data_IF_320823049998
#
_entry.id   IF_320823049998
#
_cell.length_a   1.000
_cell.length_b   1.000
_cell.length_c   1.000
_cell.angle_alpha   90.00
_cell.angle_beta   90.00
_cell.angle_gamma   90.00
#
_symmetry.space_group_name_H-M   'P 1'
#
loop_
_entity.id
_entity.type
_entity.pdbx_description
1 polymer ?
#
# COMPACT_ATOMS: atom_id res chain seq x y z
N UNK A 1 19.25 -38.33 -43.05
CA UNK A 1 18.90 -38.79 -41.91
C UNK A 1 19.41 -37.80 -40.89
N UNK A 2 18.69 -36.90 -39.83
CA UNK A 2 18.66 -35.85 -38.61
C UNK A 2 18.18 -35.78 -37.74
N UNK A 3 17.96 -36.42 -36.82
CA UNK A 3 17.78 -36.14 -35.19
C UNK A 3 16.94 -35.93 -34.72
N UNK A 4 15.96 -36.76 -34.17
CA UNK A 4 14.79 -35.93 -33.63
C UNK A 4 15.55 -37.20 -31.83
N UNK A 5 15.10 -35.99 -31.15
CA UNK A 5 15.54 -35.84 -29.70
C UNK A 5 14.20 -34.89 -28.96
N UNK A 6 13.62 -35.78 -28.00
CA UNK A 6 13.18 -35.16 -26.18
C UNK A 6 11.83 -34.53 -26.79
N UNK A 7 10.97 -35.02 -26.30
CA UNK A 7 10.00 -34.81 -25.78
C UNK A 7 9.72 -35.45 -23.60
N UNK A 8 10.07 -34.46 -23.34
CA UNK A 8 9.95 -35.31 -21.56
C UNK A 8 9.31 -33.91 -20.69
N UNK A 9 8.00 -34.51 -20.94
CA UNK A 9 6.86 -33.28 -19.91
C UNK A 9 7.22 -33.81 -18.15
N UNK A 10 7.53 -32.72 -17.43
CA UNK A 10 6.80 -33.37 -15.96
C UNK A 10 5.91 -33.42 -15.75
N UNK A 11 4.88 -34.52 -15.15
CA UNK A 11 3.86 -34.48 -14.40
C UNK A 11 4.19 -33.63 -12.54
N UNK A 12 3.01 -32.41 -13.05
CA UNK A 12 2.61 -31.90 -11.66
C UNK A 12 2.30 -32.81 -10.56
N UNK A 13 2.91 -32.82 -9.94
CA UNK A 13 2.77 -33.05 -8.39
C UNK A 13 1.72 -32.35 -7.20
N UNK A 14 1.01 -33.46 -6.92
CA UNK A 14 -0.24 -33.17 -6.25
C UNK A 14 0.44 -33.17 -4.81
N UNK A 15 0.39 -31.78 -4.32
CA UNK A 15 0.81 -31.12 -2.35
C UNK A 15 -0.78 -30.53 -2.27
N UNK A 16 -1.06 -31.26 -1.82
CA UNK A 16 -2.12 -31.21 -0.40
C UNK A 16 -1.74 -29.55 0.45
N UNK A 17 -2.95 -29.06 0.12
CA UNK A 17 -2.97 -27.83 1.47
C UNK A 17 -4.47 -27.97 2.30
N UNK A 18 -4.30 -28.47 3.28
CA UNK A 18 -5.35 -28.74 4.85
C UNK A 18 -4.50 -28.21 5.59
N UNK A 19 -4.34 -27.02 5.81
CA UNK A 19 -4.24 -26.70 7.01
C UNK A 19 -5.06 -25.81 7.82
N UNK A 20 -6.22 -26.25 8.03
CA UNK A 20 -7.40 -25.53 8.73
C UNK A 20 -7.43 -24.73 9.86
N UNK A 21 -7.26 -23.69 9.87
CA UNK A 21 -7.33 -22.40 11.18
C UNK A 21 -8.51 -21.52 11.27
N UNK A 22 -9.86 -22.17 11.56
CA UNK A 22 -10.41 -21.69 11.94
C UNK A 22 -10.25 -20.16 12.68
N UNK A 23 -10.99 -19.20 12.77
CA UNK A 23 -10.83 -17.72 13.57
C UNK A 23 -12.62 -18.00 13.45
N UNK A 24 -13.19 -17.82 14.52
CA UNK A 24 -14.39 -18.24 15.13
C UNK A 24 -14.29 -16.01 15.25
N UNK A 25 -15.43 -15.29 14.26
CA UNK A 25 -15.69 -14.36 14.39
C UNK A 25 -16.97 -14.13 15.42
N UNK A 26 -16.64 -13.54 16.51
CA UNK A 26 -17.98 -13.26 17.74
C UNK A 26 -18.27 -12.04 17.38
N UNK A 27 -19.54 -11.86 16.79
CA UNK A 27 -19.90 -10.31 16.51
C UNK A 27 -20.66 -9.89 18.02
N UNK A 28 -20.39 -8.48 18.76
CA UNK A 28 -21.05 -8.06 19.19
C UNK A 28 -21.69 -6.87 18.81
N UNK A 29 -23.01 -7.21 18.84
CA UNK A 29 -23.63 -6.21 18.84
C UNK A 29 -23.82 -5.76 20.04
N UNK A 30 -24.11 -4.35 20.51
CA UNK A 30 -24.80 -3.48 21.54
C UNK A 30 -24.55 -2.22 21.16
N UNK A 31 -25.58 -1.09 20.52
CA UNK A 31 -25.38 0.20 20.37
C UNK A 31 -26.95 0.15 21.69
N UNK A 32 -26.10 0.76 22.63
CA UNK A 32 -26.78 1.96 23.50
C UNK A 32 -26.29 3.15 23.57
N UNK A 33 -27.25 4.21 23.27
CA UNK A 33 -27.27 5.77 23.52
C UNK A 33 -27.57 5.87 25.45
N UNK A 34 -26.52 6.77 25.74
CA UNK A 34 -26.85 7.50 26.45
C UNK A 34 -26.32 8.77 26.93
N UNK A 35 -26.96 9.82 27.05
CA UNK A 35 -26.61 11.14 27.11
C UNK A 35 -26.40 11.56 28.59
N UNK A 36 -25.26 13.00 28.43
CA UNK A 36 -24.96 13.90 28.99
C UNK A 36 -25.19 14.10 30.59
N UNK A 37 -24.33 14.48 31.25
CA UNK A 37 -24.00 15.60 32.26
C UNK A 37 -23.32 14.98 33.43
N UNK A 38 -22.59 16.08 34.01
CA UNK A 38 -21.76 16.26 35.15
C UNK A 38 -22.41 16.47 36.72
N UNK A 39 -21.54 15.53 37.45
CA UNK A 39 -21.81 16.37 38.98
C UNK A 39 -20.64 15.93 39.65
N UNK A 40 -19.87 17.31 40.07
CA UNK A 40 -19.33 17.14 41.38
C UNK A 40 -19.63 16.30 42.62
N UNK A 41 -19.06 15.23 43.10
CA UNK A 41 -19.28 15.45 44.88
C UNK A 41 -18.26 14.81 45.40
N UNK A 42 -17.64 15.70 46.29
CA UNK A 42 -17.06 15.12 47.25
C UNK A 42 -16.66 14.16 48.41
N UNK A 43 -15.30 14.17 49.15
CA UNK A 43 -15.60 13.40 49.87
C UNK A 43 -15.14 11.52 50.38
N UNK A 44 -13.42 11.99 51.24
CA UNK A 44 -13.32 11.25 52.25
C UNK A 44 -12.21 9.78 52.30
N UNK A 45 -11.61 9.92 52.56
CA UNK A 45 -10.69 9.49 53.98
C UNK A 45 -11.45 7.90 54.26
N UNK A 46 -10.71 7.01 54.05
CA UNK A 46 -10.26 6.26 55.15
C UNK A 46 -9.22 5.35 55.23
N UNK A 47 -8.01 5.74 56.37
CA UNK A 47 -6.97 5.31 56.37
C UNK A 47 -7.21 3.60 56.92
N UNK A 48 -6.45 2.68 56.92
CA UNK A 48 -6.32 1.63 57.55
C UNK A 48 -4.94 0.82 57.71
N UNK A 49 -4.07 0.78 58.06
CA UNK A 49 -2.58 1.05 58.51
C UNK A 49 -2.57 -0.32 59.60
N UNK A 50 -1.32 -1.03 59.19
CA UNK A 50 -0.33 -1.95 59.73
C UNK A 50 -0.35 -3.18 60.05
N UNK A 51 0.41 -4.52 60.18
CA UNK A 51 1.77 -3.95 59.68
C UNK A 51 2.49 -5.61 59.33
N UNK A 52 3.52 -5.68 58.60
CA UNK A 52 5.08 -6.51 58.67
C UNK A 52 4.43 -8.22 58.34
N UNK A 53 5.35 -9.09 58.51
CA UNK A 53 6.97 -9.19 57.94
C UNK A 53 7.48 -10.27 57.17
N UNK A 54 7.95 -10.30 55.93
CA UNK A 54 8.77 -11.33 55.84
C UNK A 54 9.42 -10.87 54.48
N UNK A 55 10.89 -10.52 54.33
CA UNK A 55 11.88 -10.92 52.79
C UNK A 55 12.29 -12.43 52.58
N UNK A 56 12.78 -12.38 52.24
CA UNK A 56 14.48 -12.34 51.63
C UNK A 56 14.64 -11.88 50.33
N UNK A 57 15.86 -11.11 50.21
CA UNK A 57 17.07 -11.07 49.19
C UNK A 57 16.96 -12.10 47.97
N UNK A 58 17.45 -11.79 46.60
CA UNK A 58 18.16 -11.76 45.89
C UNK A 58 17.67 -12.04 44.37
N UNK A 59 18.30 -11.25 43.71
CA UNK A 59 18.51 -10.90 42.03
C UNK A 59 17.54 -9.56 42.04
N UNK A 60 17.70 -8.49 42.16
CA UNK A 60 17.20 -7.41 41.88
C UNK A 60 18.73 -6.75 40.16
N UNK A 61 18.49 -7.89 39.37
CA UNK A 61 18.58 -7.57 38.12
C UNK A 61 18.20 -6.59 37.43
N UNK A 62 18.56 -4.85 36.96
CA UNK A 62 17.84 -4.41 36.06
C UNK A 62 18.22 -4.32 35.35
N UNK A 63 16.51 -5.31 34.54
CA UNK A 63 16.04 -5.11 33.72
C UNK A 63 16.00 -3.40 33.00
N UNK A 64 17.19 -2.97 32.53
CA UNK A 64 16.89 -1.99 31.84
C UNK A 64 15.69 -2.55 30.55
N UNK A 65 14.70 -2.15 30.60
CA UNK A 65 14.09 -2.29 29.43
C UNK A 65 15.14 -1.27 28.52
N UNK A 66 15.54 -2.10 27.83
CA UNK A 66 15.69 -1.27 26.21
C UNK A 66 15.05 -0.82 25.65
N UNK A 67 15.06 0.26 25.58
CA UNK A 67 13.80 0.85 24.68
C UNK A 67 13.96 0.32 23.31
N UNK A 68 13.63 0.09 22.05
CA UNK A 68 13.73 -0.69 21.07
C UNK A 68 14.43 0.94 20.01
N UNK A 69 15.92 0.23 20.23
CA UNK A 69 16.64 1.38 19.42
C UNK A 69 16.28 1.63 17.88
N UNK A 70 16.66 3.30 17.77
CA UNK A 70 15.67 3.52 16.48
C UNK A 70 16.63 2.65 14.66
N UNK A 71 17.79 1.82 15.17
CA UNK A 71 18.33 1.02 14.40
C UNK A 71 17.52 0.23 14.27
N UNK A 72 16.89 -0.71 14.99
CA UNK A 72 15.99 -2.18 14.68
C UNK A 72 15.01 -1.54 13.86
N UNK A 73 14.38 -0.76 14.65
CA UNK A 73 13.30 -0.10 13.63
C UNK A 73 13.37 0.12 11.98
N UNK A 74 14.36 0.86 11.63
CA UNK A 74 15.06 1.45 10.30
C UNK A 74 15.71 0.11 9.85
N UNK A 75 15.92 -1.07 10.30
CA UNK A 75 16.62 -2.30 9.73
C UNK A 75 15.32 -3.15 9.06
N UNK A 76 14.42 -2.73 10.09
CA UNK A 76 12.83 -4.04 9.61
C UNK A 76 12.06 -2.78 8.34
N UNK A 77 12.20 -1.61 8.38
CA UNK A 77 11.79 -0.95 7.33
C UNK A 77 12.53 -1.37 6.08
N UNK A 78 13.70 -1.63 5.78
CA UNK A 78 14.55 -1.78 4.93
C UNK A 78 14.16 -3.18 4.10
N UNK A 79 13.93 -4.37 5.46
CA UNK A 79 13.65 -5.47 4.68
C UNK A 79 12.35 -5.65 4.09
N UNK A 80 11.36 -4.72 4.38
CA UNK A 80 9.93 -4.64 3.95
C UNK A 80 10.08 -3.70 2.60
N UNK A 81 10.56 -2.75 2.89
CA UNK A 81 11.15 -2.33 1.06
C UNK A 81 11.96 -3.29 -0.06
N UNK A 82 12.53 -3.93 0.78
CA UNK A 82 13.43 -4.34 -0.08
C UNK A 82 12.47 -5.90 -0.96
N UNK A 83 11.76 -6.48 0.28
CA UNK A 83 10.94 -7.17 0.13
C UNK A 83 9.92 -7.21 -1.10
N UNK A 84 9.14 -5.64 -0.75
CA UNK A 84 8.02 -4.67 -1.82
C UNK A 84 9.02 -4.86 -3.24
N UNK A 85 10.53 -4.72 -3.56
CA UNK A 85 11.27 -4.40 -4.40
C UNK A 85 11.19 -5.69 -4.91
N UNK A 86 11.34 -6.93 -4.72
CA UNK A 86 11.55 -8.21 -5.43
C UNK A 86 9.77 -8.74 -5.66
N UNK A 87 8.68 -8.17 -5.07
CA UNK A 87 7.56 -8.92 -5.71
C UNK A 87 7.16 -7.47 -6.67
N UNK A 88 7.89 -6.40 -6.79
CA UNK A 88 7.90 -5.51 -7.82
C UNK A 88 8.71 -6.11 -9.20
N UNK A 89 9.84 -6.75 -8.83
CA UNK A 89 10.64 -7.05 -10.11
C UNK A 89 9.61 -8.18 -10.50
N UNK A 90 8.51 -8.92 -10.29
CA UNK A 90 7.84 -9.83 -11.54
C UNK A 90 7.06 -9.14 -12.31
N UNK A 91 6.93 -7.64 -12.17
CA UNK A 91 5.97 -7.03 -13.37
C UNK A 91 7.29 -6.51 -14.44
N UNK A 92 7.14 -6.80 -15.35
CA UNK A 92 8.02 -6.66 -16.44
C UNK A 92 8.75 -5.17 -16.69
N UNK A 93 9.92 -5.28 -17.07
CA UNK A 93 10.89 -3.56 -17.42
C UNK A 93 10.01 -2.90 -18.07
N UNK A 94 9.83 -1.53 -18.13
CA UNK A 94 9.08 -0.47 -18.66
C UNK A 94 9.33 -0.43 -19.89
N UNK A 95 8.59 -0.54 -20.85
CA UNK A 95 8.71 -0.16 -22.50
C UNK A 95 8.38 1.24 -22.76
N UNK A 96 9.71 2.13 -23.11
CA UNK A 96 9.39 3.45 -23.30
C UNK A 96 8.49 3.95 -24.56
N UNK A 97 8.70 2.57 -25.75
CA UNK A 97 7.82 3.05 -26.70
C UNK A 97 6.17 2.90 -26.72
N UNK A 98 5.64 2.14 -25.28
CA UNK A 98 4.46 1.76 -25.14
C UNK A 98 4.07 3.49 -23.95
N UNK A 99 4.40 3.56 -23.08
CA UNK A 99 4.04 4.19 -22.00
C UNK A 99 4.18 6.02 -22.80
N UNK A 100 5.31 6.36 -23.86
CA UNK A 100 5.51 7.76 -24.12
C UNK A 100 4.45 7.74 -25.47
N UNK A 101 3.71 6.74 -26.06
CA UNK A 101 2.65 6.68 -26.95
C UNK A 101 1.42 7.38 -26.73
N UNK A 102 1.57 7.55 -25.08
CA UNK A 102 -0.09 7.81 -24.23
C UNK A 102 0.41 9.12 -24.41
N UNK A 103 -0.84 9.87 -24.70
CA UNK A 103 -1.16 11.66 -24.68
C UNK A 103 -1.74 12.09 -23.75
N UNK A 104 -2.82 11.23 -23.04
CA UNK A 104 -3.64 11.75 -22.52
C UNK A 104 -3.40 10.82 -21.00
N UNK A 105 -4.25 11.27 -19.45
CA UNK A 105 -4.16 10.34 -18.34
C UNK A 105 -5.30 9.65 -18.64
N UNK A 106 -6.13 10.42 -19.81
CA UNK A 106 -7.78 9.08 -19.64
C UNK A 106 -7.76 8.30 -20.59
N UNK A 107 -6.43 7.93 -20.93
CA UNK A 107 -6.00 6.79 -22.07
C UNK A 107 -5.31 5.71 -21.16
N UNK A 108 -4.38 6.56 -20.23
CA UNK A 108 -3.67 5.72 -19.18
C UNK A 108 -4.15 4.42 -18.53
N UNK A 109 -3.29 3.50 -18.89
CA UNK A 109 -3.91 1.89 -18.22
C UNK A 109 -2.94 1.94 -16.97
N UNK A 110 -1.91 2.15 -16.97
CA UNK A 110 -1.13 1.75 -15.86
C UNK A 110 -1.71 2.33 -14.59
N UNK A 111 -1.24 2.41 -13.10
CA UNK A 111 -1.29 3.14 -12.46
C UNK A 111 -0.81 4.41 -12.29
N UNK A 112 -0.96 5.43 -12.09
CA UNK A 112 -0.80 6.96 -11.49
C UNK A 112 -1.31 7.14 -10.71
N UNK A 113 -0.66 8.05 -10.02
CA UNK A 113 -0.51 8.57 -8.78
C UNK A 113 -0.84 10.41 -9.00
N UNK A 114 -1.89 10.76 -8.30
CA UNK A 114 -2.21 12.02 -7.70
C UNK A 114 -1.35 12.30 -6.54
N UNK A 115 -0.71 13.52 -6.36
CA UNK A 115 0.17 14.07 -4.96
C UNK A 115 -0.87 15.25 -4.83
N UNK A 116 -0.95 14.67 -3.09
CA UNK A 116 -1.88 15.86 -2.44
C UNK A 116 -1.14 16.53 -1.01
N UNK A 117 -1.80 17.02 -0.54
CA UNK A 117 -0.53 18.00 0.88
C UNK A 117 -0.55 16.86 1.87
N UNK A 118 -0.86 15.85 1.84
CA UNK A 118 -0.41 14.82 2.87
C UNK A 118 -1.14 13.23 2.67
N UNK A 119 -1.73 13.05 1.49
CA UNK A 119 -1.83 11.67 1.00
C UNK A 119 -1.89 11.33 -0.55
N UNK A 120 -1.95 10.52 -0.82
CA UNK A 120 -1.90 10.03 -2.61
C UNK A 120 -2.88 9.23 -3.09
N UNK A 121 -3.50 10.40 -4.28
CA UNK A 121 -4.61 9.28 -5.02
C UNK A 121 -4.05 7.89 -5.52
N UNK A 122 -3.95 6.53 -5.37
CA UNK A 122 -3.47 6.02 -6.39
C UNK A 122 -4.75 5.50 -7.16
N UNK A 123 -4.38 5.70 -8.49
CA UNK A 123 -5.53 5.70 -9.79
C UNK A 123 -5.10 4.03 -10.57
N UNK A 124 -5.65 3.02 -10.13
CA UNK A 124 -5.44 1.84 -10.74
C UNK A 124 -6.84 1.14 -11.62
N UNK A 125 -6.34 0.96 -12.85
CA UNK A 125 -7.13 0.34 -14.27
C UNK A 125 -7.26 -1.41 -13.87
N UNK A 126 -8.45 -1.69 -13.44
CA UNK A 126 -8.52 -3.60 -13.38
C UNK A 126 -8.86 -3.96 -14.91
N UNK A 127 -8.48 -5.10 -15.15
CA UNK A 127 -8.30 -5.75 -16.25
C UNK A 127 -9.98 -6.08 -16.48
N UNK A 128 -10.71 -6.21 -17.83
CA UNK A 128 -11.98 -6.80 -18.00
C UNK A 128 -11.87 -8.18 -17.66
N UNK A 129 -12.61 -8.35 -16.41
CA UNK A 129 -13.05 -9.61 -16.19
C UNK A 129 -13.88 -10.53 -17.05
N UNK A 130 -14.66 -9.67 -18.38
CA UNK A 130 -15.71 -10.57 -19.21
C UNK A 130 -14.45 -10.55 -20.18
N UNK A 131 -14.84 -12.06 -20.73
CA UNK A 131 -14.52 -13.00 -21.70
C UNK A 131 -14.45 -12.75 -23.08
N UNK A 132 -15.93 -11.79 -23.05
CA UNK A 132 -16.70 -11.74 -24.19
C UNK A 132 -16.28 -11.01 -25.15
N UNK A 133 -15.79 -11.32 -26.75
CA UNK A 133 -15.58 -10.24 -27.59
C UNK A 133 -16.45 -9.03 -27.90
N UNK A 134 -17.54 -8.94 -27.09
CA UNK A 134 -18.63 -8.07 -27.31
C UNK A 134 -18.40 -6.38 -26.41
N UNK A 135 -17.86 -5.98 -26.90
CA UNK A 135 -17.83 -4.51 -26.20
C UNK A 135 -16.58 -3.92 -25.73
N UNK A 136 -15.24 -4.78 -25.92
CA UNK A 136 -14.22 -4.04 -26.02
C UNK A 136 -13.93 -2.95 -26.46
N UNK A 137 -13.79 -1.94 -25.74
CA UNK A 137 -13.29 -0.75 -26.44
C UNK A 137 -14.37 -0.07 -26.86
N UNK A 138 -15.78 -0.35 -26.53
CA UNK A 138 -16.62 0.81 -27.03
C UNK A 138 -17.17 1.31 -25.93
N UNK A 139 -18.30 2.28 -26.37
CA UNK A 139 -18.92 3.46 -25.52
C UNK A 139 -19.49 2.47 -24.02
N UNK A 140 -19.79 0.93 -24.17
CA UNK A 140 -20.79 0.40 -22.90
C UNK A 140 -19.43 0.48 -22.14
N UNK A 141 -18.31 0.15 -22.14
CA UNK A 141 -16.92 0.14 -21.65
C UNK A 141 -15.94 1.13 -21.45
N UNK A 142 -16.39 2.05 -20.56
CA UNK A 142 -15.02 3.01 -20.92
C UNK A 142 -14.11 2.59 -19.81
N UNK A 143 -12.81 2.95 -20.16
CA UNK A 143 -11.77 2.85 -19.40
C UNK A 143 -12.00 3.50 -18.02
N UNK A 144 -12.55 4.81 -18.10
CA UNK A 144 -12.55 5.30 -16.95
C UNK A 144 -13.37 4.83 -15.77
N UNK A 145 -14.48 3.93 -16.33
CA UNK A 145 -15.35 3.05 -15.37
C UNK A 145 -14.88 1.73 -14.28
N UNK A 146 -13.70 1.95 -14.71
CA UNK A 146 -12.90 0.27 -14.04
C UNK A 146 -11.69 1.21 -14.08
N UNK A 147 -11.83 2.40 -13.29
CA UNK A 147 -10.39 2.88 -12.73
C UNK A 147 -11.50 3.41 -11.50
N UNK A 148 -10.23 2.62 -10.70
CA UNK A 148 -10.42 2.84 -9.11
C UNK A 148 -9.49 3.58 -8.44
N UNK A 149 -9.91 4.69 -7.37
CA UNK A 149 -9.22 5.57 -6.83
C UNK A 149 -9.21 5.20 -5.51
N UNK A 150 -7.97 5.48 -4.58
CA UNK A 150 -7.63 4.31 -3.24
C UNK A 150 -6.68 5.82 -3.12
N UNK A 151 -7.14 6.58 -1.87
CA UNK A 151 -6.10 7.25 -1.41
C UNK A 151 -6.00 6.57 0.15
N UNK A 152 -4.17 6.81 -0.26
CA UNK A 152 -3.42 6.26 0.90
C UNK A 152 -2.42 7.27 1.60
N UNK A 153 -2.20 6.99 2.22
CA UNK A 153 -1.27 7.81 3.21
C UNK A 153 0.48 7.52 2.73
N UNK A 154 1.03 8.43 2.17
CA UNK A 154 2.72 8.27 1.67
C UNK A 154 3.03 7.39 2.82
N UNK A 155 3.12 7.14 3.47
CA UNK A 155 3.62 5.90 4.56
C UNK A 155 3.28 4.11 3.63
N UNK A 156 2.02 4.52 3.52
CA UNK A 156 1.72 2.96 2.93
C UNK A 156 1.44 2.90 1.63
N UNK A 157 2.20 3.79 0.60
CA UNK A 157 2.37 4.07 -1.00
C UNK A 157 3.34 2.31 -1.54
N UNK A 158 3.93 1.90 -0.33
CA UNK A 158 4.64 0.72 -0.92
C UNK A 158 3.81 -0.55 -0.79
N UNK A 159 3.09 -0.74 0.43
CA UNK A 159 1.97 -1.48 0.39
C UNK A 159 1.14 -1.59 -0.61
N UNK A 160 0.61 -0.38 -0.88
CA UNK A 160 -0.76 -0.22 -2.00
C UNK A 160 -0.31 -0.62 -3.20
N UNK A 161 0.98 0.01 -3.60
CA UNK A 161 1.97 -0.42 -4.85
C UNK A 161 1.49 -2.68 -4.99
N UNK A 162 2.26 -2.50 -4.16
CA UNK A 162 2.60 -4.32 -3.75
C UNK A 162 1.09 -5.14 -4.17
N UNK A 163 0.22 -4.39 -3.85
CA UNK A 163 -1.22 -4.63 -3.59
C UNK A 163 -1.53 -4.55 -5.17
N UNK A 164 -1.70 -3.76 -6.01
CA UNK A 164 -1.85 -4.02 -7.13
C UNK A 164 -1.38 -5.46 -8.48
N UNK A 165 -2.60 -5.69 -8.98
CA UNK A 165 -2.20 -7.03 -9.90
C UNK A 165 -0.91 -6.56 -10.86
N UNK A 166 -0.35 -7.75 -11.14
CA UNK A 166 0.37 -7.75 -12.31
C UNK A 166 -0.62 -7.17 -13.88
N UNK A 167 -1.82 -7.69 -13.50
CA UNK A 167 -2.53 -7.00 -14.84
C UNK A 167 -2.76 -5.92 -15.20
N UNK A 168 -2.70 -5.02 -14.18
CA UNK A 168 -2.92 -3.48 -14.47
C UNK A 168 -1.46 -2.84 -14.92
N UNK A 169 -0.73 -3.65 -15.12
CA UNK A 169 0.68 -3.21 -15.57
C UNK A 169 0.90 -3.55 -16.94
N UNK A 170 0.20 -2.94 -17.84
CA UNK A 170 0.30 -3.13 -19.53
C UNK A 170 1.43 -2.45 -20.26
N UNK A 171 2.03 -1.22 -19.46
CA UNK A 171 3.61 -0.95 -19.62
C UNK A 171 4.78 -1.18 -19.16
N UNK A 172 4.71 -1.94 -18.54
CA UNK A 172 5.65 -2.55 -17.21
C UNK A 172 6.26 -1.54 -15.83
N UNK A 173 6.97 -1.80 -15.11
CA UNK A 173 7.26 -1.45 -14.14
C UNK A 173 7.25 0.37 -14.17
N UNK A 174 6.14 1.14 -14.61
CA UNK A 174 6.45 2.68 -14.39
C UNK A 174 4.93 3.09 -14.28
N UNK A 175 5.26 4.45 -13.48
CA UNK A 175 4.09 5.17 -12.72
C UNK A 175 3.58 6.29 -13.00
N UNK A 176 2.69 6.82 -13.58
CA UNK A 176 2.71 8.35 -13.82
C UNK A 176 2.58 8.98 -12.81
N UNK A 177 3.02 10.22 -12.24
CA UNK A 177 2.67 10.99 -11.13
C UNK A 177 2.45 12.84 -11.92
N UNK A 178 1.21 13.01 -11.35
CA UNK A 178 0.48 14.26 -11.36
C UNK A 178 0.55 14.67 -10.15
N UNK A 179 0.81 16.48 -10.04
CA UNK A 179 0.73 17.10 -8.74
C UNK A 179 -0.92 17.37 -9.10
N UNK A 180 -1.38 17.77 -7.65
CA UNK A 180 -3.13 17.84 -7.38
C UNK A 180 -3.33 19.19 -8.29
N UNK A 181 -4.30 19.30 -8.82
CA UNK A 181 -4.60 20.50 -10.00
C UNK A 181 -4.95 21.78 -9.02
N UNK A 182 -5.81 21.66 -7.65
CA UNK A 182 -6.64 22.36 -6.69
C UNK A 182 -5.81 22.47 -5.58
N UNK A 183 -4.78 22.75 -5.54
CA UNK A 183 -4.18 23.10 -4.25
C UNK A 183 -3.67 24.27 -3.60
N UNK A 184 -4.51 24.74 -2.38
CA UNK A 184 -4.71 26.03 -1.93
C UNK A 184 -3.06 26.52 -2.17
N UNK A 185 -2.43 27.76 -2.24
CA UNK A 185 -1.45 28.68 -2.54
C UNK A 185 -0.24 27.86 -1.14
N UNK A 186 -1.00 28.30 -0.27
CA UNK A 186 -0.43 27.96 1.12
C UNK A 186 0.12 26.24 1.17
N UNK A 187 -0.68 25.51 0.62
CA UNK A 187 -0.16 23.84 0.77
C UNK A 187 0.50 23.37 -0.16
N UNK A 188 0.87 24.35 -1.63
CA UNK A 188 2.04 24.05 -2.36
C UNK A 188 2.87 23.74 -2.45
N UNK A 189 4.04 24.42 -1.38
CA UNK A 189 5.36 23.66 -0.74
C UNK A 189 5.36 22.30 -0.01
N UNK A 190 4.46 21.70 0.22
CA UNK A 190 3.68 20.45 0.89
C UNK A 190 3.84 19.38 0.38
N UNK A 191 3.11 19.95 -1.00
CA UNK A 191 2.63 18.98 -2.21
C UNK A 191 4.10 18.67 -2.61
N UNK A 192 4.64 19.92 -3.54
CA UNK A 192 5.97 19.90 -4.08
C UNK A 192 6.58 18.85 -3.11
N UNK A 193 7.26 18.99 -1.63
CA UNK A 193 7.84 18.08 -0.66
C UNK A 193 7.56 16.61 -0.67
N UNK A 194 6.08 16.43 -1.04
CA UNK A 194 5.59 14.88 -0.85
C UNK A 194 5.83 14.68 -2.00
N UNK A 195 6.00 15.35 -3.28
CA UNK A 195 6.14 14.64 -4.48
C UNK A 195 7.55 14.40 -4.95
N UNK A 196 8.53 15.05 -3.72
CA UNK A 196 10.02 14.57 -4.23
C UNK A 196 10.28 13.61 -2.79
N UNK A 197 9.03 12.82 -2.37
CA UNK A 197 9.32 12.00 -1.20
C UNK A 197 8.73 10.77 -2.11
N UNK A 198 7.70 10.66 -2.80
CA UNK A 198 7.05 9.84 -3.33
C UNK A 198 8.00 9.30 -4.74
N UNK A 199 8.36 10.12 -5.56
CA UNK A 199 9.10 10.15 -6.67
C UNK A 199 10.76 9.35 -5.95
N UNK A 200 10.65 9.97 -4.75
CA UNK A 200 11.72 9.04 -4.04
C UNK A 200 11.67 7.32 -3.83
N UNK A 201 10.43 7.61 -3.12
CA UNK A 201 9.99 5.81 -2.84
C UNK A 201 9.90 4.99 -3.87
N UNK A 202 8.75 5.69 -4.78
CA UNK A 202 8.88 4.97 -6.43
C UNK A 202 10.15 4.87 -6.95
N UNK A 203 11.54 4.82 -6.85
CA UNK A 203 12.74 4.70 -7.36
C UNK A 203 13.37 3.77 -6.41
N UNK A 204 13.32 4.09 -5.77
CA UNK A 204 14.10 2.61 -4.06
C UNK A 204 12.61 1.78 -4.54
N UNK A 205 11.99 1.85 -4.96
CA UNK A 205 11.16 0.45 -5.55
C UNK A 205 11.43 -0.14 -6.64
N UNK A 206 12.49 1.04 -7.35
CA UNK A 206 12.96 0.30 -8.88
C UNK A 206 11.70 0.17 -9.77
N UNK A 207 10.81 0.98 -9.35
CA UNK A 207 9.32 1.95 -10.57
C UNK A 207 10.39 3.25 -11.05
N UNK A 208 9.90 2.88 -12.46
CA UNK A 208 10.22 4.47 -13.54
C UNK A 208 8.94 5.12 -12.92
N UNK A 209 9.29 6.28 -12.80
CA UNK A 209 8.53 7.79 -12.57
C UNK A 209 8.01 8.42 -13.89
N UNK A 210 7.03 8.43 -14.58
CA UNK A 210 6.77 9.28 -15.53
C UNK A 210 6.32 10.81 -14.73
N UNK A 211 6.39 11.64 -14.93
CA UNK A 211 6.16 12.79 -14.49
C UNK A 211 5.22 13.51 -15.27
N UNK A 212 3.34 13.58 -15.23
CA UNK A 212 2.60 14.09 -15.85
C UNK A 212 3.02 15.85 -16.01
N UNK A 213 2.80 16.58 -17.16
CA UNK A 213 2.71 17.81 -16.83
C UNK A 213 1.36 18.30 -17.51
N UNK A 214 0.45 18.85 -17.38
CA UNK A 214 -0.63 19.35 -18.13
C UNK A 214 -0.14 20.47 -18.83
N UNK A 215 1.44 21.04 -18.95
CA UNK A 215 1.73 22.21 -19.88
C UNK A 215 1.77 22.01 -21.60
N UNK A 216 1.09 20.85 -21.67
CA UNK A 216 1.38 19.97 -22.81
C UNK A 216 -0.05 20.35 -23.85
N UNK A 217 -1.32 21.20 -22.62
CA UNK A 217 -2.16 21.42 -23.98
C UNK A 217 -1.57 22.75 -24.82
N UNK A 218 -1.12 22.19 -26.31
CA UNK A 218 -1.20 22.89 -27.42
C UNK A 218 -2.17 22.33 -28.56
#
# INVERSE_FOLDING_TARGET
MKTESKNTAPRQSFRQFCCDRAFLSTIRLGMLIFVRSPRFILQRTAVFTVPALLLPLLAGGCARTASPSTASTQAAQQQEIEAARQQLELIPPPSKTRYMAVKSLSTWENPYLTVQGGMVTLHVVTADTNTTTLGVGTMLRPLGARRHDLNVRLSELTTALNAVPESSWPYGRVVAIEEAHEVPVSARPEVRRNMETVIKTLNDLGIVVYEWNETGRS
#
